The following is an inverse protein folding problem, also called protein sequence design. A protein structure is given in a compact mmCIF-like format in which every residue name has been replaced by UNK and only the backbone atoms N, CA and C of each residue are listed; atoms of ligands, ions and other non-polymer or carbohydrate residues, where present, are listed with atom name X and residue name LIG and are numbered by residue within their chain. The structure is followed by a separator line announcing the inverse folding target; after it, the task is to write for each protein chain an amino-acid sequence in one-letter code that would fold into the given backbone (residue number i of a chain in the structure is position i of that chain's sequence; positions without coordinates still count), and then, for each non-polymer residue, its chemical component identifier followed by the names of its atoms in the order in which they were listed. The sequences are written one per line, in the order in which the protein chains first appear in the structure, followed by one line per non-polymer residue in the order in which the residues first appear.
data_IF_791298067782
#
_entry.id   IF_791298067782
#
_cell.length_a   1.000
_cell.length_b   1.000
_cell.length_c   1.000
_cell.angle_alpha   90.00
_cell.angle_beta   90.00
_cell.angle_gamma   90.00
#
_symmetry.space_group_name_H-M   'P 1'
#
loop_
_entity.id
_entity.type
_entity.pdbx_description
1 polymer ?
#
# COMPACT_ATOMS: atom_id res chain seq x y z
N UNK A 1 -8.05 22.94 2.12
CA UNK A 1 -6.43 21.97 1.85
C UNK A 1 -6.90 20.50 2.07
N UNK A 2 -6.16 19.61 1.23
CA UNK A 2 -5.65 18.18 0.84
C UNK A 2 -5.21 17.99 2.19
N UNK A 3 -5.39 17.55 3.47
CA UNK A 3 -4.46 17.70 4.68
C UNK A 3 -3.95 15.97 4.55
N UNK A 4 -4.07 15.23 3.67
CA UNK A 4 -3.83 13.81 3.26
C UNK A 4 -3.88 13.30 2.16
N UNK A 5 -2.79 12.36 1.72
CA UNK A 5 -2.88 11.79 0.06
C UNK A 5 -2.90 10.18 0.40
N UNK A 6 -3.90 9.60 -0.14
CA UNK A 6 -4.06 7.98 -0.27
C UNK A 6 -3.83 7.65 -1.80
N UNK A 7 -2.71 6.97 -2.03
CA UNK A 7 -2.75 6.23 -3.32
C UNK A 7 -3.16 4.99 -3.36
N UNK A 8 -3.77 4.34 -3.68
CA UNK A 8 -4.09 2.64 -4.30
C UNK A 8 -3.06 2.42 -5.64
N UNK A 9 -1.95 1.79 -5.18
CA UNK A 9 -1.10 1.30 -6.39
C UNK A 9 -1.09 -0.21 -6.11
N UNK A 10 -1.66 -0.91 -7.66
CA UNK A 10 -1.93 -2.34 -8.02
C UNK A 10 -0.48 -2.80 -8.01
N UNK A 11 0.12 -3.55 -7.30
CA UNK A 11 1.25 -4.59 -7.15
C UNK A 11 1.00 -5.86 -7.94
N UNK A 12 2.52 -6.41 -8.55
CA UNK A 12 2.26 -7.54 -8.88
C UNK A 12 2.17 -8.94 -7.58
N UNK A 13 3.09 -8.66 -6.42
CA UNK A 13 3.66 -9.25 -5.85
C UNK A 13 3.24 -8.37 -4.11
N UNK A 14 2.93 -8.76 -3.42
CA UNK A 14 2.55 -8.13 -2.54
C UNK A 14 3.97 -8.05 -1.17
N UNK A 15 4.41 -9.51 -1.13
CA UNK A 15 5.39 -10.04 -0.41
C UNK A 15 6.46 -9.56 -0.59
N UNK A 16 6.87 -9.42 -1.98
CA UNK A 16 8.23 -8.63 -2.78
C UNK A 16 8.07 -6.78 -2.70
N UNK A 17 6.97 -6.47 -2.42
CA UNK A 17 6.67 -5.15 -2.56
C UNK A 17 7.05 -4.64 -0.97
N UNK A 18 6.68 -5.38 -0.22
CA UNK A 18 6.63 -5.33 1.27
C UNK A 18 8.10 -5.48 1.70
N UNK A 19 8.80 -6.48 1.35
CA UNK A 19 10.31 -6.56 1.28
C UNK A 19 10.99 -5.52 1.13
N UNK A 20 10.69 -4.99 -0.38
CA UNK A 20 11.27 -4.06 -1.10
C UNK A 20 11.32 -2.83 -0.29
N UNK A 21 9.81 -2.64 0.10
CA UNK A 21 10.27 -1.06 0.56
C UNK A 21 10.34 -0.96 2.34
N UNK A 22 10.35 -2.39 2.78
CA UNK A 22 11.58 -2.45 4.57
C UNK A 22 12.51 -2.42 4.15
N UNK A 23 12.94 -3.11 3.48
CA UNK A 23 14.95 -2.63 2.85
C UNK A 23 15.07 -1.58 2.90
N UNK A 24 14.22 -0.78 2.73
CA UNK A 24 14.53 1.04 2.37
C UNK A 24 14.04 2.06 3.48
N UNK A 25 13.63 0.88 4.78
CA UNK A 25 13.60 1.55 5.86
C UNK A 25 11.97 2.17 5.64
N UNK A 26 11.29 2.37 5.20
CA UNK A 26 9.90 2.27 5.54
C UNK A 26 9.02 1.54 5.79
N UNK A 27 7.84 1.49 6.50
CA UNK A 27 7.06 0.65 7.67
C UNK A 27 5.62 0.32 7.01
N UNK A 28 4.88 -0.29 7.40
CA UNK A 28 3.44 -0.42 7.05
C UNK A 28 2.79 -0.38 8.29
N UNK A 29 1.64 -0.04 8.10
CA UNK A 29 0.56 0.28 9.12
C UNK A 29 -0.36 -1.44 9.14
N UNK A 30 -0.43 -2.31 10.03
CA UNK A 30 -0.67 -3.60 9.91
C UNK A 30 -2.69 -3.46 10.51
N UNK A 31 -2.46 -2.11 10.92
CA UNK A 31 -3.98 -2.38 10.88
C UNK A 31 -4.82 -1.97 9.53
N UNK A 32 -4.50 -1.84 9.02
CA UNK A 32 -4.76 -1.70 7.40
C UNK A 32 -4.34 -2.30 6.32
N UNK A 33 -3.51 -3.36 6.93
CA UNK A 33 -2.69 -4.84 6.47
C UNK A 33 -3.45 -5.81 6.18
N UNK A 34 -3.74 -6.23 5.08
CA UNK A 34 -4.31 -7.98 5.33
C UNK A 34 -3.86 -8.94 4.28
N UNK A 35 -4.20 -9.93 3.64
CA UNK A 35 -3.73 -10.46 2.86
C UNK A 35 -3.73 -10.31 1.58
N UNK A 36 -4.53 -9.19 1.15
CA UNK A 36 -4.51 -8.56 -0.48
C UNK A 36 -3.92 -7.17 -0.62
N UNK A 37 -3.82 -6.47 0.66
CA UNK A 37 -3.28 -5.59 0.36
C UNK A 37 -2.31 -4.70 1.82
N UNK A 38 -1.64 -3.91 1.45
CA UNK A 38 -0.34 -3.54 2.92
C UNK A 38 -0.55 -1.94 2.78
N UNK A 39 -0.65 -1.32 3.91
CA UNK A 39 -0.51 0.12 3.82
C UNK A 39 0.72 0.67 4.13
N UNK A 40 1.12 1.13 2.92
CA UNK A 40 2.74 1.98 3.12
C UNK A 40 3.12 3.14 3.46
N UNK A 41 3.42 3.65 4.74
CA UNK A 41 3.43 5.17 5.24
C UNK A 41 4.57 5.58 4.77
N UNK A 42 4.69 6.40 3.79
CA UNK A 42 5.17 7.41 3.11
C UNK A 42 5.71 8.58 3.81
N UNK A 43 5.16 8.99 4.91
CA UNK A 43 5.32 10.61 5.26
C UNK A 43 4.29 10.51 6.13
N UNK A 44 3.84 11.64 7.20
CA UNK A 44 3.00 11.78 8.11
C UNK A 44 1.84 12.13 7.69
N UNK A 45 1.27 12.43 6.24
CA UNK A 45 0.53 12.46 5.85
C UNK A 45 0.15 12.01 4.40
N UNK A 46 1.07 11.46 4.04
CA UNK A 46 1.06 10.09 3.00
C UNK A 46 1.07 8.92 3.09
N UNK A 47 -0.04 8.16 2.43
CA UNK A 47 0.21 6.60 2.77
C UNK A 47 -0.14 5.86 0.80
N UNK A 48 0.65 4.79 0.88
CA UNK A 48 -0.12 4.04 -0.16
C UNK A 48 -0.63 2.80 0.09
N UNK A 49 -1.55 2.55 -0.48
CA UNK A 49 -2.30 1.32 -0.48
C UNK A 49 -2.05 0.27 -1.52
N UNK A 50 -0.88 -0.74 -1.12
CA UNK A 50 -0.25 -1.74 -2.13
C UNK A 50 -0.86 -2.51 -2.21
N UNK A 51 -1.57 -3.10 -3.76
CA UNK A 51 -2.79 -3.91 -3.50
C UNK A 51 -2.31 -5.39 -4.24
N UNK A 52 -2.54 -6.08 -4.10
CA UNK A 52 -2.87 -7.35 -5.06
C UNK A 52 -3.85 -7.13 -6.66
N UNK A 53 -2.93 -6.74 -7.78
CA UNK A 53 -4.09 -6.87 -9.29
C UNK A 53 -5.14 -7.37 -9.04
N UNK A 54 -5.62 -8.38 -8.75
CA UNK A 54 -6.75 -9.42 -8.71
C UNK A 54 -7.79 -8.54 -7.68
N UNK A 55 -7.27 -7.95 -6.40
CA UNK A 55 -7.96 -7.25 -5.52
C UNK A 55 -8.60 -5.56 -5.86
N UNK A 56 -7.17 -4.96 -6.23
CA UNK A 56 -7.29 -3.76 -7.09
C UNK A 56 -8.25 -3.83 -8.18
N UNK A 57 -8.53 -4.42 -9.22
CA UNK A 57 -9.64 -5.00 -10.24
C UNK A 57 -11.19 -4.76 -9.37
N UNK A 58 -10.95 -5.36 -7.99
CA UNK A 58 -12.41 -4.74 -7.76
C UNK A 58 -12.80 -3.89 -7.44
N UNK A 59 -12.26 -2.96 -7.70
CA UNK A 59 -12.39 -1.29 -7.35
C UNK A 59 -12.55 -0.29 -8.68
N UNK A 60 -12.41 -0.77 -9.84
CA UNK A 60 -12.07 -0.17 -11.26
C UNK A 60 -12.97 -1.19 -12.18
N UNK A 61 -14.51 -0.84 -11.79
CA UNK A 61 -15.28 -0.88 -12.87
C UNK A 61 -14.82 -1.78 -14.51
#
# INVERSE_FOLDING_TARGET
MHDMIFVNLPVADLQRSRDFFTALGYHFDDRFSDGNAAALVLGDTIVSMLMQKEFYSTFTD
#
